data_IF_104084584811
#
_entry.id   IF_104084584811
#
_cell.length_a   1.000
_cell.length_b   1.000
_cell.length_c   1.000
_cell.angle_alpha   90.00
_cell.angle_beta   90.00
_cell.angle_gamma   90.00
#
_symmetry.space_group_name_H-M   'P 1'
#
loop_
_entity.id
_entity.type
_entity.pdbx_description
1 polymer ?
#
# COMPACT_ATOMS: atom_id res chain seq x y z
N UNK A 1 -8.52 -10.28 5.66
CA UNK A 1 -6.86 -9.65 5.70
C UNK A 1 -5.89 -10.60 6.40
N UNK A 2 -5.28 -11.31 6.01
CA UNK A 2 -4.60 -12.16 6.45
C UNK A 2 -3.14 -11.03 6.89
N UNK A 3 -3.02 -11.60 8.19
CA UNK A 3 -1.47 -11.27 8.51
C UNK A 3 -0.27 -10.95 7.86
N UNK A 4 -0.32 -12.12 7.29
CA UNK A 4 0.61 -12.11 5.88
C UNK A 4 0.78 -11.44 5.26
N UNK A 5 0.26 -10.75 4.12
CA UNK A 5 -0.22 -10.08 3.98
C UNK A 5 -0.04 -9.17 4.02
N UNK A 6 -0.51 -8.62 5.17
CA UNK A 6 -0.29 -7.20 6.23
C UNK A 6 1.46 -6.78 6.18
N UNK A 7 1.78 -7.87 6.55
CA UNK A 7 3.14 -7.69 6.86
C UNK A 7 4.16 -8.04 5.72
N UNK A 8 3.71 -8.40 4.31
CA UNK A 8 4.42 -8.33 3.27
C UNK A 8 4.47 -7.20 3.12
N UNK A 9 3.62 -6.09 3.08
CA UNK A 9 2.78 -5.23 2.20
C UNK A 9 3.74 -4.17 3.15
N UNK A 10 4.13 -3.88 5.06
CA UNK A 10 5.28 -3.51 5.73
C UNK A 10 6.60 -3.88 5.45
N UNK A 11 6.73 -4.76 4.73
CA UNK A 11 7.92 -5.04 4.41
C UNK A 11 8.49 -4.24 2.79
N UNK A 12 7.63 -4.36 2.13
CA UNK A 12 7.98 -3.49 0.75
C UNK A 12 7.19 -2.54 0.82
N UNK A 13 6.71 -1.45 1.89
CA UNK A 13 7.09 -0.13 2.41
C UNK A 13 7.98 0.16 2.81
N UNK A 14 8.63 -0.74 3.56
CA UNK A 14 9.86 -0.27 4.39
C UNK A 14 11.04 -0.41 2.86
N UNK A 15 11.02 -0.91 2.33
CA UNK A 15 12.12 -1.11 0.90
C UNK A 15 12.05 0.17 -0.07
N UNK A 16 10.86 0.31 0.57
CA UNK A 16 10.46 1.67 -0.79
C UNK A 16 11.11 2.99 0.28
N UNK A 17 10.85 3.23 1.36
CA UNK A 17 11.03 4.17 2.00
C UNK A 17 12.46 4.46 2.07
N UNK A 18 13.19 3.14 1.80
CA UNK A 18 14.95 3.03 2.24
C UNK A 18 15.54 3.55 0.90
N UNK A 19 14.48 3.42 -0.13
CA UNK A 19 14.90 3.87 -1.69
C UNK A 19 15.09 5.38 -2.23
N UNK A 20 13.92 5.98 -1.85
CA UNK A 20 13.09 7.74 -2.21
C UNK A 20 14.55 8.00 -1.28
N UNK A 21 14.64 9.17 -2.42
CA UNK A 21 15.63 10.52 -1.91
C UNK A 21 14.89 11.29 -0.79
N UNK A 22 13.13 10.94 -0.72
CA UNK A 22 12.25 12.62 0.15
C UNK A 22 11.14 11.75 0.57
N UNK A 23 11.81 10.29 1.61
CA UNK A 23 10.38 9.64 2.04
C UNK A 23 9.47 10.26 2.57
N UNK A 24 9.82 12.03 3.50
CA UNK A 24 8.75 12.64 3.73
C UNK A 24 7.43 13.97 2.88
N UNK A 25 8.23 13.37 1.70
CA UNK A 25 7.35 14.11 0.39
C UNK A 25 6.26 13.73 0.39
N UNK A 26 5.29 14.43 0.48
CA UNK A 26 3.61 13.82 -0.11
C UNK A 26 3.86 13.58 -1.48
N UNK A 27 4.07 12.35 -1.84
CA UNK A 27 3.71 11.48 -3.50
C UNK A 27 2.53 10.87 -3.49
N UNK A 28 1.62 11.04 -2.42
CA UNK A 28 0.10 9.65 -2.88
C UNK A 28 -0.71 10.48 -2.49
N UNK A 29 -1.41 11.29 -3.32
CA UNK A 29 -2.90 11.42 -3.46
C UNK A 29 -4.08 10.71 -3.07
N UNK A 30 -4.24 10.84 -1.91
CA UNK A 30 -6.12 9.97 -0.90
C UNK A 30 -6.86 10.71 -1.76
N UNK A 31 -8.02 9.97 -2.01
CA UNK A 31 -8.94 10.97 -2.46
C UNK A 31 -9.41 11.94 -1.83
N UNK A 32 -9.87 13.32 -1.83
CA UNK A 32 -10.23 14.11 -1.29
C UNK A 32 -9.35 15.58 -1.15
N UNK A 33 -8.13 15.30 -2.32
CA UNK A 33 -7.28 16.39 -2.10
C UNK A 33 -6.54 16.24 -0.66
N UNK A 34 -6.49 15.68 -0.48
CA UNK A 34 -5.22 14.99 0.58
C UNK A 34 -3.91 14.61 -0.02
N UNK A 35 -2.67 14.67 0.21
CA UNK A 35 -1.72 13.88 -0.14
C UNK A 35 -0.87 13.24 1.21
N UNK A 36 -0.29 11.80 1.41
CA UNK A 36 0.67 11.42 2.00
C UNK A 36 1.66 11.38 1.47
N UNK A 37 3.00 11.40 2.67
CA UNK A 37 4.38 10.96 2.40
C UNK A 37 4.41 9.16 2.63
N UNK A 38 5.30 8.85 2.18
CA UNK A 38 5.45 7.24 2.25
C UNK A 38 5.49 6.81 3.71
N UNK A 39 5.98 7.85 4.56
CA UNK A 39 6.18 7.56 6.01
C UNK A 39 4.63 7.70 6.60
N UNK A 40 3.91 8.69 6.57
CA UNK A 40 3.18 8.73 6.54
C UNK A 40 2.01 7.26 6.48
N UNK A 41 2.02 7.13 4.91
CA UNK A 41 1.25 5.74 4.88
C UNK A 41 1.79 4.64 5.91
N UNK A 42 3.18 4.31 5.75
CA UNK A 42 3.52 2.93 6.46
C UNK A 42 2.87 3.32 8.05
N UNK A 43 3.20 4.41 8.32
CA UNK A 43 2.29 4.64 9.80
C UNK A 43 1.10 4.46 9.59
N UNK A 44 0.05 4.81 8.72
CA UNK A 44 -1.25 4.66 8.97
C UNK A 44 -1.68 3.13 8.83
N UNK A 45 -0.41 2.39 8.45
CA UNK A 45 -0.46 0.94 7.72
C UNK A 45 -0.13 0.06 9.05
N UNK A 46 0.80 0.35 9.73
CA UNK A 46 1.38 0.34 11.57
C UNK A 46 0.20 0.16 12.06
N UNK A 47 -0.20 1.25 12.60
CA UNK A 47 -1.05 2.16 13.87
C UNK A 47 -2.70 1.28 13.11
N UNK A 48 -2.92 0.84 12.17
CA UNK A 48 -3.82 -0.07 11.68
C UNK A 48 -5.42 0.59 11.96
N UNK A 49 -5.12 2.22 11.33
CA UNK A 49 -6.28 3.49 11.53
C UNK A 49 -6.95 3.10 10.31
N UNK A 50 -7.76 3.83 10.24
CA UNK A 50 -9.27 3.07 9.42
C UNK A 50 -8.87 3.88 8.21
N UNK A 51 -7.98 4.54 7.94
CA UNK A 51 -7.31 4.89 6.87
C UNK A 51 -6.40 3.43 6.01
N UNK A 52 -5.16 3.17 7.26
CA UNK A 52 -4.21 2.08 6.83
C UNK A 52 -4.81 1.00 6.04
N UNK A 53 -6.23 0.28 7.07
CA UNK A 53 -6.76 -0.64 6.79
C UNK A 53 -7.58 -0.42 5.52
N UNK A 54 -8.12 0.83 5.18
CA UNK A 54 -8.48 0.99 3.51
C UNK A 54 -7.25 0.91 2.54
N UNK A 55 -6.34 1.36 2.54
CA UNK A 55 -5.06 1.58 1.94
C UNK A 55 -4.71 -0.35 1.47
N UNK A 56 -4.52 -0.89 2.88
CA UNK A 56 -4.40 -2.34 2.64
C UNK A 56 -5.18 -2.78 2.08
N UNK A 57 -6.43 -2.97 2.54
CA UNK A 57 -7.64 -3.34 1.56
C UNK A 57 -7.83 -3.88 0.32
N UNK A 58 -7.46 -2.38 -0.58
CA UNK A 58 -7.37 -1.21 -1.80
C UNK A 58 -6.19 -2.47 -2.21
N UNK A 59 -5.15 -2.06 -1.58
CA UNK A 59 -3.91 -3.07 -2.23
C UNK A 59 -4.21 -4.74 -2.72
N UNK A 60 -4.45 -5.25 -1.64
CA UNK A 60 -5.29 -6.54 -1.82
C UNK A 60 -6.16 -6.76 -2.90
N UNK A 61 -7.01 -6.34 -3.20
CA UNK A 61 -8.00 -6.20 -3.76
C UNK A 61 -7.49 -6.13 -5.28
N UNK A 62 -6.42 -5.32 -5.40
CA UNK A 62 -5.90 -4.55 -6.72
C UNK A 62 -5.05 -6.33 -7.13
N UNK A 63 -4.08 -6.26 -6.33
CA UNK A 63 -3.42 -7.56 -6.30
C UNK A 63 -4.10 -8.95 -6.53
N UNK A 64 -5.20 -8.88 -6.43
CA UNK A 64 -5.97 -9.88 -6.40
C UNK A 64 -6.41 -10.27 -8.38
N UNK A 65 -7.08 -8.85 -7.93
CA UNK A 65 -7.39 -8.24 -9.81
C UNK A 65 -6.17 -9.03 -11.00
N UNK A 66 -4.81 -8.05 -10.36
CA UNK A 66 -3.93 -8.39 -11.72
C UNK A 66 -3.62 -9.81 -12.06
N UNK A 67 -3.28 -10.55 -10.40
CA UNK A 67 -3.19 -12.08 -10.36
C UNK A 67 -4.30 -12.92 -11.51
N UNK A 68 -5.30 -12.24 -11.50
CA UNK A 68 -6.89 -12.81 -11.84
C UNK A 68 -6.69 -12.45 -13.53
N UNK A 69 -6.50 -11.65 -13.77
CA UNK A 69 -6.15 -11.01 -14.88
C UNK A 69 -5.32 -11.35 -15.89
N UNK A 70 -4.07 -11.76 -15.53
CA UNK A 70 -2.76 -12.73 -15.83
C UNK A 70 -3.11 -13.70 -16.12
N UNK A 71 -3.75 -14.43 -15.31
CA UNK A 71 -4.21 -15.74 -15.83
C UNK A 71 -5.26 -16.04 -17.06
N UNK A 72 -6.29 -15.12 -16.88
CA UNK A 72 -7.16 -15.16 -18.34
C UNK A 72 -6.69 -14.26 -19.61
N UNK A 73 -5.47 -13.90 -19.42
CA UNK A 73 -4.78 -13.67 -20.62
C UNK A 73 -3.90 -14.76 -21.04
N UNK A 74 -3.58 -15.46 -20.58
CA UNK A 74 -2.68 -16.78 -20.92
C UNK A 74 -3.53 -18.04 -20.74
N UNK A 75 -4.84 -17.53 -21.30
CA UNK A 75 -5.72 -18.64 -21.50
C UNK A 75 -6.32 -18.67 -22.62
#
# INVERSE_FOLDING_TARGET
MSDRFKNALITKLNEWIETIPEPDKPIIGIGGGSTLSPRQILQHVNDETPLGQRLTKNWEDLAIEHILNVKVKES
#
